data_IF_763455969761
#
_entry.id   IF_763455969761
#
_cell.length_a   1.000
_cell.length_b   1.000
_cell.length_c   1.000
_cell.angle_alpha   90.00
_cell.angle_beta   90.00
_cell.angle_gamma   90.00
#
_symmetry.space_group_name_H-M   'P 1'
#
loop_
_entity.id
_entity.type
_entity.pdbx_description
1 polymer ?
#
# COMPACT_ATOMS: atom_id res chain seq x y z
N UNK A 1 -19.30 7.14 -14.46
CA UNK A 1 -18.36 8.37 -14.17
C UNK A 1 -17.24 7.91 -13.44
N UNK A 2 -15.98 8.11 -14.65
CA UNK A 2 -14.70 7.45 -14.48
C UNK A 2 -13.63 8.65 -14.48
N UNK A 3 -13.61 9.43 -13.13
CA UNK A 3 -12.75 10.53 -13.48
C UNK A 3 -11.53 10.36 -12.36
N UNK A 4 -10.53 9.42 -12.31
CA UNK A 4 -9.15 9.33 -11.54
C UNK A 4 -8.72 9.72 -12.60
N UNK A 5 -8.47 11.09 -13.28
CA UNK A 5 -7.59 11.78 -14.45
C UNK A 5 -6.25 11.82 -13.44
N UNK A 6 -5.36 10.77 -13.80
CA UNK A 6 -3.84 10.25 -13.60
C UNK A 6 -3.33 10.11 -15.02
N UNK A 7 -3.06 11.17 -15.62
CA UNK A 7 -2.13 11.23 -17.03
C UNK A 7 -1.00 11.17 -16.26
N UNK A 8 -0.36 9.94 -16.38
CA UNK A 8 0.79 9.71 -16.28
C UNK A 8 1.69 9.39 -17.29
N UNK A 9 2.48 10.13 -18.11
CA UNK A 9 3.45 9.69 -19.22
C UNK A 9 3.94 8.26 -18.87
N UNK A 10 4.08 7.35 -19.23
CA UNK A 10 4.71 6.24 -19.01
C UNK A 10 6.09 6.30 -19.63
N UNK A 11 6.93 6.65 -18.95
CA UNK A 11 8.27 6.35 -18.88
C UNK A 11 8.73 5.27 -17.64
N UNK A 12 9.21 4.61 -17.58
CA UNK A 12 9.88 3.89 -16.54
C UNK A 12 9.15 3.13 -15.64
N UNK A 13 7.52 3.18 -15.55
CA UNK A 13 6.97 1.82 -14.46
C UNK A 13 5.86 1.39 -14.78
N UNK A 14 6.46 1.00 -15.67
CA UNK A 14 5.52 -0.49 -16.36
C UNK A 14 5.48 -1.73 -15.90
N UNK A 15 7.32 -2.38 -15.75
CA UNK A 15 7.55 -3.94 -15.62
C UNK A 15 7.63 -4.50 -13.78
N UNK A 16 7.76 -3.87 -13.09
CA UNK A 16 8.42 -3.91 -12.01
C UNK A 16 6.96 -4.10 -10.89
N UNK A 17 6.25 -2.99 -10.66
CA UNK A 17 5.23 -3.02 -10.51
C UNK A 17 3.85 -4.23 -10.91
N UNK A 18 3.94 -4.20 -11.82
CA UNK A 18 2.78 -5.19 -12.63
C UNK A 18 3.21 -6.58 -12.22
N UNK A 19 4.32 -7.32 -12.00
CA UNK A 19 4.74 -8.76 -11.56
C UNK A 19 4.72 -8.60 -9.99
N UNK A 20 4.47 -8.28 -9.04
CA UNK A 20 3.95 -8.09 -7.54
C UNK A 20 2.29 -7.95 -7.39
N UNK A 21 1.97 -7.30 -8.51
CA UNK A 21 0.02 -7.44 -8.65
C UNK A 21 -0.15 -9.35 -8.90
N UNK A 22 -0.88 -9.57 -7.60
CA UNK A 22 -1.25 -11.07 -7.86
C UNK A 22 -0.69 -12.25 -7.10
N UNK A 23 -0.34 -12.48 -6.02
CA UNK A 23 -0.60 -13.86 -5.96
C UNK A 23 -0.35 -13.90 -3.85
N UNK A 24 -1.23 -13.23 -3.15
CA UNK A 24 -1.56 -13.45 -1.76
C UNK A 24 -2.03 -15.16 -1.58
N UNK A 25 -0.99 -15.82 -1.35
CA UNK A 25 -1.17 -16.83 -0.60
C UNK A 25 -0.57 -17.10 0.31
N UNK A 26 -1.57 -17.54 1.48
CA UNK A 26 -1.30 -17.24 2.96
C UNK A 26 -3.06 -17.01 3.69
N UNK A 27 -3.08 -16.69 4.96
CA UNK A 27 -3.86 -16.26 5.88
C UNK A 27 -4.40 -14.88 5.55
N UNK A 28 -5.88 -14.75 5.05
CA UNK A 28 -6.35 -13.53 5.11
C UNK A 28 -6.49 -12.62 6.83
N UNK A 29 -5.49 -11.90 6.52
CA UNK A 29 -5.89 -11.21 7.67
C UNK A 29 -6.66 -9.72 7.82
N UNK A 30 -7.32 -9.47 7.21
CA UNK A 30 -8.06 -8.66 7.12
C UNK A 30 -8.38 -8.11 5.55
N UNK A 31 -9.49 -7.33 5.49
CA UNK A 31 -9.66 -6.57 4.66
C UNK A 31 -10.21 -4.48 4.73
N UNK A 32 -9.23 -3.82 4.03
CA UNK A 32 -9.63 -2.56 4.41
C UNK A 32 -10.07 -1.32 3.14
N UNK A 33 -10.84 -0.88 3.21
CA UNK A 33 -11.51 0.71 2.29
C UNK A 33 -10.65 1.33 2.60
N UNK A 34 -10.32 2.16 1.94
CA UNK A 34 -9.39 4.05 2.05
C UNK A 34 -10.32 4.79 1.15
N UNK A 35 -11.15 5.67 0.90
CA UNK A 35 -11.40 6.83 0.29
C UNK A 35 -12.40 5.65 -0.76
N UNK A 36 -12.63 5.18 -0.71
CA UNK A 36 -13.81 3.64 -2.34
C UNK A 36 -12.50 2.67 -2.64
N UNK A 37 -10.91 2.81 -2.22
CA UNK A 37 -10.32 1.93 -2.88
C UNK A 37 -9.96 0.45 -1.88
N UNK A 38 -10.56 -0.39 -2.40
CA UNK A 38 -10.75 -1.85 -1.66
C UNK A 38 -9.45 -2.13 -1.67
N UNK A 39 -8.67 -3.08 -0.21
CA UNK A 39 -7.67 -4.11 -0.38
C UNK A 39 -7.15 -5.26 0.79
N UNK A 40 -6.71 -6.02 0.78
CA UNK A 40 -7.01 -7.19 1.47
C UNK A 40 -5.22 -7.27 1.91
N UNK A 41 -5.20 -7.60 3.10
CA UNK A 41 -3.87 -8.39 3.90
C UNK A 41 -3.60 -9.47 3.80
N UNK A 42 -2.64 -10.34 3.45
CA UNK A 42 -2.50 -11.76 3.76
C UNK A 42 -1.31 -12.12 4.73
N UNK A 43 -1.26 -13.34 6.00
CA UNK A 43 0.25 -13.18 6.45
C UNK A 43 0.67 -14.53 5.91
N UNK A 44 1.62 -14.60 5.15
CA UNK A 44 2.86 -15.48 4.57
C UNK A 44 3.92 -15.86 5.58
N UNK A 45 3.83 -16.96 6.07
CA UNK A 45 5.65 -17.35 6.65
C UNK A 45 6.31 -16.23 7.31
N UNK A 46 5.35 -15.26 8.16
CA UNK A 46 5.68 -14.35 9.12
C UNK A 46 5.73 -13.30 8.55
N UNK A 47 5.37 -13.12 6.85
CA UNK A 47 5.50 -11.93 6.61
C UNK A 47 4.08 -11.01 6.11
N UNK A 48 4.08 -9.73 6.04
CA UNK A 48 2.53 -9.69 5.47
C UNK A 48 2.41 -9.32 4.47
N UNK A 49 1.30 -9.39 2.85
CA UNK A 49 1.24 -9.21 1.83
C UNK A 49 -0.27 -8.41 1.76
N UNK A 50 -0.29 -7.65 0.40
CA UNK A 50 -1.35 -7.14 0.02
C UNK A 50 -2.06 -7.70 -1.54
N UNK A 51 -3.08 -7.05 -1.08
CA UNK A 51 -4.19 -7.06 -3.33
C UNK A 51 -4.93 -5.99 -2.91
N UNK A 52 -4.76 -5.73 -3.72
CA UNK A 52 -5.46 -4.03 -4.03
C UNK A 52 -6.15 -3.91 -5.59
N UNK A 53 -7.00 -2.57 -5.39
CA UNK A 53 -7.57 -2.07 -7.03
C UNK A 53 -6.31 -1.43 -7.67
N UNK A 54 -6.34 -1.58 -8.80
CA UNK A 54 -4.92 -0.36 -9.86
C UNK A 54 -4.75 0.66 -8.97
N UNK A 55 -4.78 1.32 -7.98
CA UNK A 55 -4.45 3.02 -7.59
C UNK A 55 -2.70 2.49 -7.52
N UNK A 56 -1.87 3.44 -7.77
CA UNK A 56 -0.69 3.56 -8.09
C UNK A 56 -0.04 4.20 -6.35
N UNK A 57 -1.11 5.18 -6.34
CA UNK A 57 -0.63 5.59 -4.69
C UNK A 57 -1.37 4.50 -3.53
N UNK A 58 -1.86 4.17 -3.80
CA UNK A 58 -2.68 3.02 -2.82
C UNK A 58 -1.22 2.00 -3.06
N UNK A 59 -1.05 1.36 -3.49
CA UNK A 59 0.23 0.61 -4.32
C UNK A 59 1.89 0.96 -3.64
N UNK A 60 2.07 2.00 -3.74
CA UNK A 60 3.25 2.55 -3.77
C UNK A 60 3.02 2.50 -1.65
N UNK A 61 2.01 3.47 -1.35
CA UNK A 61 1.53 3.12 -0.01
C UNK A 61 1.73 1.92 0.93
N UNK A 62 1.07 0.87 -0.03
CA UNK A 62 0.74 -0.40 0.71
C UNK A 62 2.26 -0.96 0.66
N UNK A 63 2.77 -0.80 -0.25
CA UNK A 63 4.37 -1.63 -0.07
C UNK A 63 5.18 -1.04 0.78
N UNK A 64 5.37 0.30 0.50
CA UNK A 64 5.97 1.32 1.48
C UNK A 64 5.40 0.94 3.18
N UNK A 65 4.18 0.93 3.77
CA UNK A 65 3.79 0.33 4.42
C UNK A 65 4.23 -1.31 5.40
N UNK A 66 3.93 -2.15 4.40
CA UNK A 66 4.38 -3.42 4.83
C UNK A 66 5.79 -3.88 4.98
N UNK A 67 6.73 -3.29 3.95
CA UNK A 67 7.90 -3.40 3.70
C UNK A 67 8.78 -2.80 5.38
N UNK A 68 7.92 -1.98 5.95
CA UNK A 68 8.59 -1.28 7.59
C UNK A 68 8.00 -2.10 8.47
N UNK A 69 6.75 -2.71 8.34
CA UNK A 69 5.61 -3.36 9.62
C UNK A 69 6.66 -5.34 9.61
N UNK A 70 6.96 -5.54 8.21
CA UNK A 70 7.86 -6.50 8.16
C UNK A 70 9.25 -6.53 8.28
N UNK A 71 9.87 -5.70 8.55
CA UNK A 71 11.03 -5.35 9.11
C UNK A 71 10.84 -5.39 10.62
N UNK A 72 9.40 -5.49 11.37
CA UNK A 72 9.08 -5.12 12.84
C UNK A 72 8.66 -3.83 13.33
N UNK A 73 8.86 -2.44 12.03
CA UNK A 73 8.59 -0.83 12.43
C UNK A 73 6.84 -1.04 12.43
N UNK A 74 6.48 -1.40 13.38
CA UNK A 74 4.86 -0.75 13.49
C UNK A 74 4.11 0.64 13.98
N UNK A 75 5.31 1.60 14.05
CA UNK A 75 4.80 2.77 14.26
C UNK A 75 4.59 4.01 13.18
N UNK A 76 3.16 4.16 13.42
CA UNK A 76 2.75 4.93 12.19
C UNK A 76 3.66 6.58 12.14
N UNK A 77 3.64 7.17 12.72
CA UNK A 77 4.93 8.23 12.42
C UNK A 77 6.22 8.04 12.01
N UNK A 78 6.98 7.33 11.89
CA UNK A 78 8.11 6.54 11.45
C UNK A 78 7.92 5.92 9.82
N UNK A 79 6.51 5.05 9.72
CA UNK A 79 6.66 4.85 8.69
C UNK A 79 5.98 6.20 7.78
N UNK A 80 5.15 7.31 8.17
CA UNK A 80 4.90 8.37 7.55
C UNK A 80 5.83 8.93 6.60
N UNK A 81 7.30 8.97 7.58
CA UNK A 81 8.40 9.58 7.49
C UNK A 81 9.10 8.95 6.74
N UNK A 82 9.09 7.48 6.43
CA UNK A 82 10.00 6.79 5.15
C UNK A 82 8.96 7.13 4.31
N UNK A 83 7.79 7.19 4.04
CA UNK A 83 7.05 7.49 2.89
C UNK A 83 7.05 9.18 2.62
N UNK A 84 6.96 10.10 3.19
CA UNK A 84 7.95 11.07 3.13
C UNK A 84 9.08 11.40 2.01
N UNK A 85 9.83 10.35 2.17
CA UNK A 85 11.03 10.34 1.79
C UNK A 85 10.64 9.87 0.09
N UNK A 86 10.18 9.01 -0.06
CA UNK A 86 9.89 8.68 -1.23
C UNK A 86 9.37 10.08 -2.50
N UNK A 87 10.56 10.00 -3.27
CA UNK A 87 10.54 10.86 -4.63
C UNK A 87 9.15 10.92 -5.19
N UNK A 88 9.07 12.02 -5.16
CA UNK A 88 7.90 12.53 -6.30
C UNK A 88 6.33 12.15 -5.42
N UNK A 89 6.58 11.41 -4.39
CA UNK A 89 4.94 11.41 -3.12
C UNK A 89 4.72 12.36 -2.45
N UNK A 90 3.36 12.85 -2.68
CA UNK A 90 3.18 13.76 -1.51
C UNK A 90 2.42 13.01 -0.50
N UNK A 91 2.71 12.96 0.58
CA UNK A 91 1.57 12.95 2.04
C UNK A 91 0.36 13.40 2.15
N UNK A 92 -0.54 12.66 2.10
CA UNK A 92 -1.91 13.79 1.85
C UNK A 92 -3.08 12.35 3.05
N UNK A 93 -4.16 13.00 2.98
CA UNK A 93 -5.16 11.71 3.39
C UNK A 93 -5.37 10.52 3.20
N UNK A 94 -5.22 10.10 2.13
CA UNK A 94 -5.48 8.76 1.48
C UNK A 94 -4.37 8.31 2.01
N UNK A 95 -2.62 8.56 1.68
CA UNK A 95 -1.69 7.83 2.45
C UNK A 95 -1.99 7.87 3.88
N UNK A 96 -2.33 8.88 4.49
CA UNK A 96 -2.34 8.94 6.77
C UNK A 96 -3.41 7.68 6.85
N UNK A 97 -4.49 8.09 5.96
CA UNK A 97 -5.41 6.30 6.33
C UNK A 97 -5.88 5.61 6.13
N UNK A 98 -4.61 5.09 4.73
CA UNK A 98 -4.42 3.74 4.25
C UNK A 98 -3.14 3.25 5.36
N UNK A 99 -2.05 3.86 6.06
CA UNK A 99 -1.24 3.72 7.09
C UNK A 99 -2.14 3.24 8.20
N UNK A 100 -2.87 4.27 8.64
CA UNK A 100 -3.49 3.52 9.65
C UNK A 100 -4.63 2.66 9.52
N UNK A 101 -5.25 2.36 8.78
CA UNK A 101 -6.03 0.89 8.26
C UNK A 101 -5.09 -0.45 8.11
N UNK A 102 -4.06 -0.01 7.84
CA UNK A 102 -2.94 -1.03 7.42
C UNK A 102 -2.97 -1.50 8.91
N UNK A 103 -2.12 -0.66 9.81
CA UNK A 103 -1.79 -0.82 10.98
C UNK A 103 -2.75 -1.81 12.22
N UNK A 104 -4.02 -0.87 11.71
CA UNK A 104 -5.36 -1.48 12.58
C UNK A 104 -5.59 -2.93 12.07
N UNK A 105 -5.37 -3.29 10.99
CA UNK A 105 -5.66 -4.50 10.65
C UNK A 105 -4.43 -5.64 10.91
N UNK A 106 -3.10 -5.13 10.98
CA UNK A 106 -1.91 -6.06 11.34
C UNK A 106 -1.90 -6.08 13.10
N UNK A 107 -2.36 -5.09 13.87
CA UNK A 107 -2.27 -5.48 14.91
C UNK A 107 -3.08 -6.49 15.81
#
# INVERSE_FOLDING_TARGET
MDSCGCVTERKYVSDFLARQVFRGKGKETGRGEVQGRKFKIFQDEGKFKYQCDQCAVLIITLEATLEEINKGNKNEKQILERIKRIKGLTVNDLIIQTVKEVLRIVN
#
